data_IF_706039417329
#
_entry.id   IF_706039417329
#
_cell.length_a   1.000
_cell.length_b   1.000
_cell.length_c   1.000
_cell.angle_alpha   90.00
_cell.angle_beta   90.00
_cell.angle_gamma   90.00
#
_symmetry.space_group_name_H-M   'P 1'
#
loop_
_entity.id
_entity.type
_entity.pdbx_description
1 polymer ?
#
# COMPACT_ATOMS: atom_id res chain seq x y z
N UNK A 1 -0.19 1.49 -10.35
CA UNK A 1 -1.89 1.10 -10.37
C UNK A 1 -2.31 2.44 -9.48
N UNK A 2 -1.78 3.26 -8.67
CA UNK A 2 -2.25 4.30 -7.66
C UNK A 2 -1.90 5.85 -8.68
N UNK A 3 -0.84 5.30 -8.57
CA UNK A 3 -0.14 6.66 -9.18
C UNK A 3 -0.67 6.55 -10.86
N UNK A 4 -1.15 5.76 -11.60
CA UNK A 4 -1.73 5.64 -12.81
C UNK A 4 -3.19 6.36 -12.66
N UNK A 5 -4.05 5.82 -11.41
CA UNK A 5 -5.31 6.93 -11.96
C UNK A 5 -5.13 8.55 -11.31
N UNK A 6 -4.11 8.66 -10.74
CA UNK A 6 -4.69 9.84 -9.58
C UNK A 6 -3.21 10.78 -9.58
N UNK A 7 -2.30 10.34 -10.69
CA UNK A 7 -0.69 11.36 -11.24
C UNK A 7 -1.35 11.20 -12.17
N UNK A 8 -1.96 13.21 -11.96
CA UNK A 8 -1.29 13.77 -13.91
C UNK A 8 -0.80 15.39 -13.28
N UNK A 9 0.15 15.35 -14.50
CA UNK A 9 1.08 16.45 -14.10
C UNK A 9 0.63 17.95 -14.40
N UNK A 10 -0.64 17.93 -15.09
CA UNK A 10 -1.30 19.01 -15.39
C UNK A 10 -2.16 19.65 -13.77
N UNK A 11 -2.35 18.35 -13.80
CA UNK A 11 -3.09 18.59 -12.20
C UNK A 11 -2.51 19.27 -10.76
N UNK A 12 -2.76 21.17 -11.38
CA UNK A 12 -2.16 21.60 -10.30
C UNK A 12 -3.06 21.96 -9.26
N UNK A 13 -4.09 21.65 -8.94
CA UNK A 13 -5.03 21.84 -7.81
C UNK A 13 -4.58 21.19 -6.49
N UNK A 14 -4.75 21.89 -5.13
CA UNK A 14 -3.50 21.82 -4.00
C UNK A 14 -4.25 20.14 -3.55
N UNK A 15 -5.09 19.56 -3.61
CA UNK A 15 -5.45 18.80 -2.86
C UNK A 15 -5.09 17.13 -3.85
N UNK A 16 -4.80 17.48 -5.09
CA UNK A 16 -3.91 16.62 -5.99
C UNK A 16 -2.37 16.12 -5.82
N UNK A 17 -2.63 14.78 -6.49
CA UNK A 17 -1.25 14.01 -6.26
C UNK A 17 0.10 14.92 -6.80
N UNK A 18 0.32 15.33 -7.87
CA UNK A 18 1.13 16.15 -8.12
C UNK A 18 1.08 17.37 -7.81
N UNK A 19 0.55 18.16 -7.37
CA UNK A 19 0.63 19.61 -7.20
C UNK A 19 1.12 19.34 -5.53
N UNK A 20 0.78 18.01 -4.26
CA UNK A 20 1.20 17.84 -3.59
C UNK A 20 3.09 17.74 -3.53
N UNK A 21 3.22 16.86 -4.37
CA UNK A 21 4.65 16.38 -4.88
C UNK A 21 5.56 17.62 -5.24
N UNK A 22 4.69 18.74 -6.06
CA UNK A 22 5.64 20.08 -6.16
C UNK A 22 5.71 20.87 -5.12
N UNK A 23 4.78 21.25 -3.93
CA UNK A 23 4.86 21.79 -3.17
C UNK A 23 5.89 21.24 -2.10
N UNK A 24 5.95 19.80 -1.64
CA UNK A 24 6.72 19.53 -0.64
C UNK A 24 8.18 19.28 -1.48
N UNK A 25 8.56 19.74 -2.44
CA UNK A 25 9.54 19.76 -3.53
C UNK A 25 10.42 18.07 -3.73
N UNK A 26 9.43 17.04 -4.07
CA UNK A 26 9.77 15.71 -3.48
C UNK A 26 10.04 15.59 -5.10
N UNK A 27 10.81 15.93 -5.28
CA UNK A 27 11.49 16.21 -6.95
C UNK A 27 11.58 14.92 -7.93
N UNK A 28 12.13 13.63 -6.72
CA UNK A 28 12.56 12.47 -7.14
C UNK A 28 11.35 11.37 -6.93
N UNK A 29 10.17 11.66 -6.63
CA UNK A 29 8.73 10.98 -6.41
C UNK A 29 8.47 10.92 -8.11
N UNK A 30 8.45 10.89 -8.98
CA UNK A 30 8.01 10.40 -10.62
C UNK A 30 6.93 9.57 -10.49
N UNK A 31 5.69 10.51 -10.50
CA UNK A 31 4.50 9.47 -10.96
C UNK A 31 4.23 8.60 -12.00
N UNK A 32 4.98 9.05 -13.04
CA UNK A 32 5.14 8.87 -14.41
C UNK A 32 6.31 7.42 -14.47
N UNK A 33 6.93 7.55 -13.46
CA UNK A 33 8.14 6.62 -13.84
C UNK A 33 8.32 5.81 -12.12
N UNK A 34 7.36 5.46 -11.56
CA UNK A 34 7.03 4.53 -10.08
C UNK A 34 8.40 3.63 -10.16
N UNK A 35 8.48 3.46 -10.97
CA UNK A 35 9.09 1.69 -11.36
C UNK A 35 10.47 2.15 -11.13
N UNK A 36 11.11 3.11 -11.25
CA UNK A 36 12.58 3.87 -11.30
C UNK A 36 12.47 4.30 -9.91
N UNK A 37 11.32 5.31 -9.39
CA UNK A 37 11.36 5.65 -8.41
C UNK A 37 10.96 5.24 -6.89
N UNK A 38 10.68 3.77 -6.81
CA UNK A 38 9.21 3.44 -6.20
C UNK A 38 9.92 3.80 -4.57
N UNK A 39 10.61 4.26 -4.46
CA UNK A 39 10.83 4.49 -2.81
C UNK A 39 10.57 5.97 -2.31
N UNK A 40 10.83 7.06 -3.35
CA UNK A 40 9.92 8.57 -3.67
C UNK A 40 8.90 8.63 -3.45
N UNK A 41 8.23 7.63 -4.32
CA UNK A 41 7.23 7.67 -4.84
C UNK A 41 6.16 6.78 -3.52
N UNK A 42 6.51 6.28 -2.82
CA UNK A 42 5.99 5.34 -1.83
C UNK A 42 6.07 6.37 -0.65
N UNK A 43 7.38 6.97 -0.05
CA UNK A 43 7.32 8.10 0.87
C UNK A 43 6.42 9.35 0.21
N UNK A 44 6.24 9.86 -0.39
CA UNK A 44 5.15 10.78 -0.80
C UNK A 44 3.81 10.30 -0.58
N UNK A 45 3.53 8.77 -1.19
CA UNK A 45 2.01 7.87 -0.90
C UNK A 45 1.77 8.22 0.62
N UNK A 46 2.69 7.91 1.54
CA UNK A 46 2.23 7.58 2.98
C UNK A 46 2.17 8.93 3.49
N UNK A 47 3.14 9.88 3.19
CA UNK A 47 2.74 11.30 3.91
C UNK A 47 1.50 12.16 3.46
N UNK A 48 0.70 12.09 2.22
CA UNK A 48 0.01 12.46 1.85
C UNK A 48 -1.69 11.91 1.93
N UNK A 49 -1.40 10.29 2.48
CA UNK A 49 -2.63 9.16 2.73
C UNK A 49 -3.10 10.01 4.71
N UNK A 50 -1.92 9.91 5.09
CA UNK A 50 -1.33 10.23 6.53
C UNK A 50 -2.47 12.21 6.62
N UNK A 51 -1.87 12.85 6.39
CA UNK A 51 -2.68 14.34 6.03
C UNK A 51 -4.19 14.18 5.43
N UNK A 52 -4.26 13.28 4.88
CA UNK A 52 -5.78 12.93 4.37
C UNK A 52 -6.84 12.38 5.04
N UNK A 53 -6.14 11.52 5.93
CA UNK A 53 -7.24 10.94 7.34
C UNK A 53 -7.22 11.90 7.97
N UNK A 54 -6.10 12.40 8.32
CA UNK A 54 -6.15 13.53 9.80
C UNK A 54 -7.10 14.50 9.57
N UNK A 55 -6.80 15.10 7.51
CA UNK A 55 -8.27 16.10 7.49
C UNK A 55 -9.50 15.30 7.68
N UNK A 56 -9.72 14.24 6.95
CA UNK A 56 -10.97 13.76 7.23
C UNK A 56 -11.50 13.58 8.51
N UNK A 57 -11.26 13.17 9.63
CA UNK A 57 -11.03 12.94 10.84
C UNK A 57 -11.51 14.27 11.73
N UNK A 58 -10.68 15.53 11.39
CA UNK A 58 -11.05 16.83 11.62
C UNK A 58 -12.40 17.48 10.71
N UNK A 59 -12.64 17.30 10.04
CA UNK A 59 -13.94 17.73 9.17
C UNK A 59 -14.82 16.86 9.73
N UNK A 60 -15.31 15.45 10.30
CA UNK A 60 -16.12 14.69 10.76
C UNK A 60 -16.20 14.73 11.94
N UNK A 61 -15.01 15.50 12.75
CA UNK A 61 -15.37 16.17 14.42
C UNK A 61 -15.46 17.35 14.18
N UNK A 62 -15.79 18.27 13.55
CA UNK A 62 -15.37 19.22 13.69
C UNK A 62 -14.42 20.09 14.33
N UNK A 63 -13.20 19.55 13.92
CA UNK A 63 -12.36 20.13 14.90
C UNK A 63 -11.55 21.06 14.35
N UNK A 64 -10.76 21.74 15.00
CA UNK A 64 -9.89 23.21 13.98
C UNK A 64 -8.48 22.81 13.35
N UNK A 65 -7.87 21.92 14.44
CA UNK A 65 -6.60 21.61 13.84
C UNK A 65 -6.04 20.17 15.15
N UNK A 66 -5.24 19.55 14.88
CA UNK A 66 -4.33 18.50 15.06
C UNK A 66 -4.34 18.31 16.44
N UNK A 67 -4.55 19.78 17.61
CA UNK A 67 -4.19 19.56 19.17
C UNK A 67 -5.45 19.89 19.55
N UNK A 68 -7.04 19.57 18.42
CA UNK A 68 -8.11 19.76 19.13
C UNK A 68 -8.55 18.49 19.74
N UNK A 69 -8.86 18.12 20.75
CA UNK A 69 -9.53 17.27 21.35
C UNK A 69 -11.11 16.65 20.90
N UNK A 70 -11.77 15.82 20.34
CA UNK A 70 -13.23 15.57 20.08
C UNK A 70 -13.50 15.65 21.35
N UNK A 71 -14.75 15.42 21.17
CA UNK A 71 -15.70 15.61 22.60
C UNK A 71 -15.91 14.22 22.83
N UNK A 72 -16.15 14.00 23.91
CA UNK A 72 -16.77 12.68 24.64
C UNK A 72 -15.75 11.33 24.56
N UNK A 73 -14.52 11.68 24.78
CA UNK A 73 -13.02 10.37 24.91
C UNK A 73 -13.31 9.80 26.02
N UNK A 74 -13.38 8.53 26.61
CA UNK A 74 -13.79 7.70 27.70
C UNK A 74 -12.60 7.72 28.44
N UNK A 75 -12.78 8.24 29.54
CA UNK A 75 -11.57 7.17 30.57
C UNK A 75 -11.13 5.96 29.85
N UNK A 76 -10.31 5.95 29.16
CA UNK A 76 -9.31 4.46 28.98
C UNK A 76 -8.65 3.66 30.11
N UNK A 77 -8.15 4.46 31.02
CA UNK A 77 -7.79 4.16 32.57
C UNK A 77 -8.40 2.98 32.72
N UNK A 78 -9.66 3.65 33.31
CA UNK A 78 -10.65 2.27 33.78
C UNK A 78 -11.86 1.10 33.30
N UNK A 79 -11.84 1.21 31.84
CA UNK A 79 -12.37 0.52 31.13
C UNK A 79 -11.58 -0.85 30.54
N UNK A 80 -12.44 -2.05 30.30
CA UNK A 80 -11.98 -3.21 30.24
C UNK A 80 -11.72 -3.10 28.36
N UNK A 81 -10.61 -4.30 28.20
CA UNK A 81 -9.98 -3.73 27.18
C UNK A 81 -10.70 -4.53 25.70
N UNK A 82 -11.93 -5.17 26.00
CA UNK A 82 -12.57 -5.24 25.04
C UNK A 82 -13.79 -4.10 24.97
N UNK A 83 -14.19 -3.29 25.90
CA UNK A 83 -15.02 -1.95 25.98
C UNK A 83 -14.14 -0.48 25.13
N UNK A 84 -12.92 -1.02 25.06
CA UNK A 84 -11.88 -0.03 24.19
C UNK A 84 -11.97 -0.66 22.71
N UNK A 85 -11.96 -1.67 23.04
CA UNK A 85 -12.30 -2.10 21.37
C UNK A 85 -13.56 -1.67 20.54
N UNK A 86 -14.59 -1.75 20.94
CA UNK A 86 -16.00 -1.43 20.95
C UNK A 86 -16.17 -0.19 21.10
N UNK A 87 -15.63 0.79 21.57
CA UNK A 87 -15.54 2.50 21.70
C UNK A 87 -14.87 2.79 20.43
N UNK A 88 -13.71 2.19 20.19
CA UNK A 88 -12.89 2.77 19.05
C UNK A 88 -13.29 2.67 17.49
N UNK A 89 -14.20 0.82 17.57
CA UNK A 89 -15.07 0.73 16.26
C UNK A 89 -15.83 1.96 15.88
N UNK A 90 -16.23 2.41 17.31
CA UNK A 90 -17.65 2.82 16.97
C UNK A 90 -17.49 4.02 16.66
N UNK A 91 -15.90 4.34 17.12
CA UNK A 91 -15.80 5.65 16.69
C UNK A 91 -15.50 6.09 15.49
N UNK A 92 -14.65 4.89 14.75
CA UNK A 92 -13.55 5.06 13.83
C UNK A 92 -14.91 4.69 12.56
N UNK A 93 -15.76 4.09 12.80
CA UNK A 93 -16.94 3.51 11.78
C UNK A 93 -17.43 4.70 11.05
N UNK A 94 -17.85 5.25 11.83
CA UNK A 94 -18.55 6.41 10.75
C UNK A 94 -17.58 7.24 10.05
N UNK A 95 -16.30 7.45 10.18
CA UNK A 95 -15.46 8.26 9.29
C UNK A 95 -15.04 7.16 8.08
N UNK A 96 -14.92 5.86 8.10
CA UNK A 96 -14.62 4.89 7.34
C UNK A 96 -15.89 5.23 6.63
N UNK A 97 -16.76 4.95 6.50
CA UNK A 97 -18.03 4.83 6.01
C UNK A 97 -18.32 6.53 5.28
N UNK A 98 -18.03 6.99 5.20
CA UNK A 98 -17.80 8.46 4.74
C UNK A 98 -16.92 8.75 3.64
N UNK A 99 -15.60 8.28 4.16
CA UNK A 99 -14.54 8.21 3.27
C UNK A 99 -14.35 7.52 2.18
N UNK A 100 -15.04 5.87 2.65
CA UNK A 100 -14.98 5.53 1.45
C UNK A 100 -15.40 5.29 0.05
N UNK A 101 -15.19 5.17 -1.03
CA UNK A 101 -16.09 5.15 -2.13
C UNK A 101 -17.20 4.35 -2.24
N UNK A 102 -16.74 2.79 -2.26
CA UNK A 102 -17.67 1.79 -2.64
C UNK A 102 -19.14 1.68 -1.83
N UNK A 103 -19.56 3.10 -0.57
CA UNK A 103 -20.58 2.56 -0.06
C UNK A 103 -22.18 3.01 -1.03
N UNK A 104 -21.22 3.22 -2.68
CA UNK A 104 -22.52 3.64 -3.43
C UNK A 104 -23.75 2.88 -3.79
N UNK A 105 -24.93 2.84 -3.81
CA UNK A 105 -25.62 1.64 -4.42
C UNK A 105 -25.65 1.20 -5.73
N UNK A 106 -25.38 0.22 -5.85
CA UNK A 106 -25.20 -0.99 -6.91
C UNK A 106 -26.95 -1.17 -6.97
N UNK A 107 -27.38 -0.58 -8.38
CA UNK A 107 -28.66 -1.24 -8.85
C UNK A 107 -28.42 -2.03 -10.16
N UNK A 108 -28.99 -2.89 -10.02
CA UNK A 108 -28.78 -4.05 -10.94
C UNK A 108 -27.31 -4.34 -10.88
N UNK A 109 -26.45 -4.49 -10.56
CA UNK A 109 -25.16 -5.02 -10.83
C UNK A 109 -24.55 -4.08 -11.23
N UNK A 110 -24.69 -2.69 -11.62
CA UNK A 110 -23.91 -1.67 -12.11
C UNK A 110 -23.97 -0.52 -11.32
N UNK A 111 -22.71 0.37 -11.05
CA UNK A 111 -22.48 1.46 -10.31
C UNK A 111 -23.49 2.72 -10.91
N UNK A 112 -24.55 3.43 -10.50
CA UNK A 112 -24.96 4.68 -10.50
C UNK A 112 -24.22 5.79 -10.78
N UNK A 113 -23.84 6.20 -12.14
CA UNK A 113 -22.86 8.14 -11.64
C UNK A 113 -23.92 8.97 -11.46
N UNK A 114 -23.65 9.66 -10.17
CA UNK A 114 -24.17 10.91 -10.02
C UNK A 114 -24.32 11.66 -10.56
N UNK A 115 -25.84 12.26 -11.19
CA UNK A 115 -26.34 13.27 -11.59
C UNK A 115 -25.32 14.48 -11.27
N UNK A 116 -24.71 14.95 -10.38
CA UNK A 116 -24.23 16.07 -10.08
C UNK A 116 -22.87 16.10 -8.88
N UNK A 117 -21.57 15.35 -9.84
CA UNK A 117 -20.70 15.05 -9.35
C UNK A 117 -19.76 16.30 -8.12
N UNK A 118 -19.17 15.52 -7.06
CA UNK A 118 -18.21 16.78 -6.56
C UNK A 118 -16.93 16.18 -6.77
N UNK A 119 -16.26 16.66 -7.99
CA UNK A 119 -14.96 15.90 -8.26
C UNK A 119 -14.08 15.94 -7.27
N UNK A 120 -14.08 17.02 -6.39
CA UNK A 120 -12.72 17.23 -5.65
C UNK A 120 -13.32 15.90 -4.23
N UNK A 121 -14.57 15.99 -3.86
CA UNK A 121 -14.52 14.85 -3.06
C UNK A 121 -14.48 13.33 -3.24
N UNK A 122 -15.37 12.95 -4.56
CA UNK A 122 -14.84 12.37 -5.29
C UNK A 122 -13.27 11.64 -5.79
N UNK A 123 -12.56 12.50 -5.84
CA UNK A 123 -11.09 12.69 -6.42
C UNK A 123 -10.61 11.95 -4.88
N UNK A 124 -10.69 12.82 -3.50
CA UNK A 124 -10.24 12.49 -2.23
C UNK A 124 -10.50 11.00 -1.62
N UNK A 125 -11.75 10.85 -1.80
CA UNK A 125 -12.37 9.56 -1.45
C UNK A 125 -11.41 8.33 -2.50
N UNK A 126 -11.19 8.33 -3.46
CA UNK A 126 -10.56 7.13 -4.44
C UNK A 126 -9.18 6.99 -3.84
N UNK A 127 -8.55 8.50 -3.78
CA UNK A 127 -6.98 8.48 -3.24
C UNK A 127 -7.02 8.03 -1.35
N UNK A 128 -7.77 7.99 -0.93
CA UNK A 128 -8.28 7.51 0.43
C UNK A 128 -8.16 6.33 0.15
N UNK A 129 -9.19 5.68 -0.65
CA UNK A 129 -9.00 4.28 -0.49
C UNK A 129 -8.58 3.49 -1.09
N UNK A 130 -7.66 4.15 -2.19
CA UNK A 130 -6.56 2.90 -3.19
C UNK A 130 -5.37 2.80 -2.15
N UNK A 131 -5.39 4.08 -1.56
CA UNK A 131 -4.16 3.56 -0.17
C UNK A 131 -4.43 3.43 0.76
N UNK A 132 -5.28 3.12 1.54
CA UNK A 132 -5.19 2.30 2.60
C UNK A 132 -5.64 0.47 2.43
N UNK A 133 -5.76 0.08 1.02
CA UNK A 133 -5.02 -0.88 0.47
C UNK A 133 -3.61 -1.05 0.34
N UNK A 134 -2.91 0.20 -0.29
CA UNK A 134 -1.60 -0.16 0.06
C UNK A 134 -0.70 0.31 1.03
N UNK A 135 -1.31 0.94 2.09
CA UNK A 135 -0.70 0.88 3.87
C UNK A 135 -1.18 -0.57 4.38
N UNK A 136 -2.37 -1.18 4.07
CA UNK A 136 -2.85 -2.43 4.84
C UNK A 136 -1.55 -3.79 4.03
N UNK A 137 -1.17 -3.55 2.37
CA UNK A 137 -0.35 -4.38 2.13
C UNK A 137 1.04 -3.92 2.75
N UNK A 138 1.56 -2.87 3.23
CA UNK A 138 2.80 -2.40 3.60
C UNK A 138 2.93 -3.40 5.24
N UNK A 139 1.38 -3.09 5.91
CA UNK A 139 1.29 -3.14 7.07
C UNK A 139 1.41 -4.73 7.54
N UNK A 140 1.30 -5.54 6.17
CA UNK A 140 0.98 -6.94 6.47
C UNK A 140 2.54 -7.45 6.10
N UNK A 141 3.33 -6.76 5.77
CA UNK A 141 4.55 -7.48 5.64
C UNK A 141 5.61 -6.76 6.59
N UNK A 142 5.06 -6.44 7.32
CA UNK A 142 5.39 -6.34 8.92
C UNK A 142 5.19 -7.28 9.84
N UNK A 143 4.40 -7.33 9.41
CA UNK A 143 3.37 -8.42 10.73
C UNK A 143 2.30 -9.76 9.81
N UNK A 144 2.28 -10.58 9.25
CA UNK A 144 2.20 -11.14 8.51
C UNK A 144 0.93 -12.26 9.00
N UNK A 145 -0.20 -11.77 8.25
CA UNK A 145 -1.27 -12.27 8.45
C UNK A 145 -2.24 -12.82 7.08
N UNK A 146 -2.20 -13.93 7.34
CA UNK A 146 -3.12 -14.89 6.39
C UNK A 146 -4.32 -14.19 5.78
N UNK A 147 -5.11 -13.94 7.10
CA UNK A 147 -6.89 -13.68 6.52
C UNK A 147 -6.57 -12.15 6.01
N UNK A 148 -6.16 -11.32 6.87
CA UNK A 148 -5.42 -9.98 6.10
C UNK A 148 -5.23 -9.94 5.02
N UNK A 149 -4.43 -10.54 4.68
CA UNK A 149 -3.63 -10.63 3.48
C UNK A 149 -4.59 -11.19 2.25
N UNK A 150 -5.61 -12.08 2.47
CA UNK A 150 -6.36 -12.74 1.67
C UNK A 150 -7.77 -11.49 1.45
N UNK A 151 -7.90 -11.14 2.53
CA UNK A 151 -8.95 -9.85 2.20
C UNK A 151 -8.95 -8.80 1.49
N UNK A 152 -7.07 -8.23 2.07
CA UNK A 152 -6.38 -6.99 1.04
C UNK A 152 -6.35 -7.88 -0.49
N UNK A 153 -5.82 -9.33 -0.75
CA UNK A 153 -5.77 -9.23 -2.65
C UNK A 153 -7.22 -9.19 -3.05
N UNK A 154 -7.66 -10.38 -2.21
CA UNK A 154 -9.77 -9.69 -3.27
C UNK A 154 -9.73 -8.46 -3.60
N UNK A 155 -9.48 -7.86 -2.68
CA UNK A 155 -10.07 -6.43 -2.86
C UNK A 155 -9.07 -6.01 -3.89
N UNK A 156 -8.01 -5.92 -3.69
CA UNK A 156 -6.41 -5.40 -4.75
C UNK A 156 -6.95 -6.38 -6.41
N UNK A 157 -7.71 -7.36 -6.18
CA UNK A 157 -8.07 -8.03 -7.48
C UNK A 157 -9.12 -7.43 -8.19
N UNK A 158 -9.68 -7.21 -7.71
CA UNK A 158 -11.33 -6.61 -8.12
C UNK A 158 -10.91 -4.66 -8.45
N UNK A 159 -9.78 -4.29 -7.96
CA UNK A 159 -9.26 -3.10 -8.14
C UNK A 159 -8.87 -2.76 -9.74
N UNK A 160 -7.80 -3.60 -9.66
CA UNK A 160 -6.86 -4.73 -11.05
C UNK A 160 -7.43 -4.77 -11.86
N UNK A 161 -8.86 -5.64 -12.00
CA UNK A 161 -9.60 -5.79 -13.09
C UNK A 161 -10.39 -5.19 -13.26
N UNK A 162 -10.83 -4.01 -12.37
CA UNK A 162 -11.57 -2.46 -13.19
C UNK A 162 -10.84 -2.11 -13.85
N UNK A 163 -9.43 -1.73 -13.44
CA UNK A 163 -8.36 -0.58 -14.33
C UNK A 163 -8.10 -1.26 -15.61
N UNK A 164 -7.60 -2.26 -15.58
CA UNK A 164 -7.36 -3.53 -16.91
C UNK A 164 -7.77 -4.48 -16.85
N UNK A 165 -8.98 -4.47 -17.76
CA UNK A 165 -9.51 -6.05 -17.89
C UNK A 165 -8.66 -7.12 -18.03
N UNK A 166 -7.09 -6.71 -18.80
CA UNK A 166 -6.86 -8.03 -19.05
C UNK A 166 -5.31 -7.82 -18.69
N UNK A 167 -5.13 -7.66 -16.81
CA UNK A 167 -4.54 -7.91 -15.59
C UNK A 167 -3.83 -8.64 -15.41
N UNK A 168 -2.59 -9.02 -15.93
CA UNK A 168 -1.85 -10.07 -15.84
C UNK A 168 -1.74 -10.48 -14.08
N UNK A 169 -1.68 -9.44 -13.46
CA UNK A 169 -1.67 -9.17 -12.00
C UNK A 169 -3.22 -9.30 -11.29
N UNK A 170 -3.93 -9.13 -11.76
CA UNK A 170 -5.86 -9.63 -11.11
C UNK A 170 -5.64 -11.41 -11.84
N UNK A 171 -4.87 -11.77 -12.42
CA UNK A 171 -5.11 -13.34 -13.05
C UNK A 171 -4.43 -14.20 -11.88
N UNK A 172 -2.97 -13.34 -11.52
CA UNK A 172 -1.84 -14.06 -10.95
C UNK A 172 -2.67 -13.98 -9.31
N UNK A 173 -3.00 -13.01 -8.43
CA UNK A 173 -3.67 -12.95 -7.98
C UNK A 173 -5.22 -13.75 -7.63
N UNK A 174 -5.85 -13.77 -8.46
CA UNK A 174 -7.27 -14.92 -8.99
C UNK A 174 -6.25 -16.29 -8.58
N UNK A 175 -5.31 -16.98 -9.43
CA UNK A 175 -4.52 -18.03 -9.16
C UNK A 175 -4.38 -18.19 -7.84
N UNK A 176 -3.72 -16.95 -7.22
CA UNK A 176 -3.35 -17.98 -5.73
C UNK A 176 -4.36 -17.76 -4.86
N UNK A 177 -5.32 -17.00 -5.31
CA UNK A 177 -6.60 -17.15 -4.37
C UNK A 177 -7.23 -18.14 -4.33
N UNK A 178 -6.89 -19.33 -5.56
CA UNK A 178 -7.73 -20.23 -6.13
C UNK A 178 -6.73 -21.69 -4.98
N UNK A 179 -5.33 -21.29 -5.27
CA UNK A 179 -4.09 -22.42 -4.18
C UNK A 179 -4.45 -22.29 -2.59
N UNK A 180 -5.24 -21.00 -2.72
CA UNK A 180 -5.65 -21.08 -0.86
C UNK A 180 -7.05 -21.51 -0.28
N UNK A 181 -7.85 -21.55 -1.53
CA UNK A 181 -8.91 -21.95 -0.93
C UNK A 181 -9.72 -23.52 -1.64
N UNK A 182 -8.76 -23.83 -2.79
CA UNK A 182 -9.33 -25.37 -3.67
C UNK A 182 -8.44 -26.16 -3.78
N UNK A 183 -7.23 -25.55 -4.22
CA UNK A 183 -5.94 -26.75 -4.94
C UNK A 183 -5.03 -26.99 -3.53
N UNK A 184 -4.47 -26.28 -2.89
CA UNK A 184 -3.71 -26.38 -1.97
C UNK A 184 -4.46 -26.97 -0.14
N UNK A 185 -3.84 -28.27 0.33
CA UNK A 185 -4.43 -28.66 1.20
C UNK A 185 -3.69 -27.14 2.29
N UNK A 186 -4.46 -27.18 3.82
CA UNK A 186 -4.93 -26.37 4.81
C UNK A 186 -3.09 -25.93 5.03
N UNK A 187 -2.33 -26.95 4.97
CA UNK A 187 -1.17 -27.06 6.07
C UNK A 187 0.05 -26.30 4.80
N UNK A 188 -0.15 -26.30 3.05
CA UNK A 188 0.32 -25.82 2.07
C UNK A 188 0.23 -24.52 2.09
N UNK A 189 -1.29 -24.43 2.29
CA UNK A 189 -1.77 -22.86 1.85
C UNK A 189 -1.31 -21.45 2.66
N UNK A 190 -1.34 -22.23 4.14
CA UNK A 190 -0.89 -21.75 5.19
C UNK A 190 1.04 -21.58 5.00
N UNK A 191 1.63 -22.55 4.53
CA UNK A 191 3.08 -22.46 3.95
C UNK A 191 3.22 -21.41 3.32
N UNK A 192 2.56 -21.66 2.10
CA UNK A 192 2.80 -20.40 1.06
C UNK A 192 2.37 -19.09 1.22
N UNK A 193 1.57 -18.82 1.81
CA UNK A 193 1.71 -17.70 2.53
C UNK A 193 2.48 -16.90 3.61
N UNK A 194 2.70 -17.72 4.28
CA UNK A 194 3.93 -17.21 5.13
C UNK A 194 5.67 -17.50 4.26
N UNK A 195 5.77 -18.12 3.85
CA UNK A 195 6.86 -18.08 2.38
C UNK A 195 6.76 -17.04 1.69
N UNK A 196 5.74 -15.79 1.79
CA UNK A 196 5.97 -14.43 1.01
C UNK A 196 6.65 -13.69 1.78
N UNK A 197 7.01 -14.02 3.38
CA UNK A 197 7.77 -13.29 3.84
C UNK A 197 8.85 -13.73 4.20
N UNK A 198 9.85 -13.36 4.76
CA UNK A 198 11.31 -13.61 5.60
C UNK A 198 11.73 -13.23 6.76
N UNK A 199 11.54 -13.81 8.19
CA UNK A 199 12.25 -12.79 9.60
C UNK A 199 13.92 -13.25 9.21
N UNK A 200 14.31 -11.81 9.41
CA UNK A 200 15.69 -11.61 9.55
C UNK A 200 16.38 -11.57 10.76
N UNK A 201 15.80 -12.11 11.84
CA UNK A 201 15.70 -11.96 12.94
C UNK A 201 15.53 -9.91 13.66
N UNK A 202 15.72 -8.86 12.81
CA UNK A 202 15.33 -7.74 13.24
C UNK A 202 14.21 -7.08 12.70
N UNK A 203 13.60 -7.72 11.85
CA UNK A 203 12.58 -7.54 11.22
C UNK A 203 12.11 -8.41 10.12
N UNK A 204 11.10 -8.65 10.01
CA UNK A 204 10.07 -8.94 8.93
C UNK A 204 10.03 -8.61 7.61
N UNK A 205 10.38 -8.90 6.58
CA UNK A 205 10.62 -8.64 4.99
C UNK A 205 10.10 -9.20 3.95
N UNK A 206 9.91 -8.77 2.76
CA UNK A 206 9.61 -9.54 1.65
C UNK A 206 10.05 -10.56 1.24
N UNK A 207 9.75 -11.88 1.00
CA UNK A 207 10.97 -13.03 0.50
C UNK A 207 11.56 -12.65 -1.08
N UNK A 208 10.97 -11.76 -1.89
CA UNK A 208 11.44 -11.08 -2.85
C UNK A 208 12.48 -10.46 -2.82
N UNK A 209 12.63 -9.04 -1.52
CA UNK A 209 13.67 -8.39 -1.19
C UNK A 209 15.12 -8.90 -0.42
N UNK A 210 14.80 -10.60 0.61
CA UNK A 210 15.27 -11.41 0.70
C UNK A 210 16.20 -11.55 -0.61
N UNK A 211 15.83 -12.08 -1.59
CA UNK A 211 16.01 -12.89 -2.72
C UNK A 211 16.71 -11.44 -3.96
N UNK A 212 17.07 -10.51 -3.67
CA UNK A 212 17.53 -8.87 -4.08
C UNK A 212 18.37 -9.02 -3.54
N UNK A 213 18.59 -8.94 -1.99
CA UNK A 213 20.09 -8.40 -0.88
C UNK A 213 20.84 -10.48 -1.24
N UNK A 214 20.26 -11.45 -1.43
CA UNK A 214 21.21 -12.62 -1.49
C UNK A 214 21.64 -12.59 -3.09
N UNK A 215 20.96 -12.04 -4.09
CA UNK A 215 21.45 -11.78 -5.57
C UNK A 215 22.88 -10.50 -5.49
N UNK A 216 22.41 -9.21 -4.45
CA UNK A 216 23.54 -7.94 -4.86
C UNK A 216 25.11 -8.76 -3.97
N UNK A 217 24.51 -9.72 -2.46
CA UNK A 217 25.87 -9.89 -2.19
C UNK A 217 26.64 -11.19 -2.88
N UNK A 218 25.62 -12.20 -3.75
CA UNK A 218 26.29 -13.11 -4.73
C UNK A 218 27.07 -12.48 -5.52
N UNK A 219 26.25 -11.08 -6.29
CA UNK A 219 27.43 -10.18 -7.47
C UNK A 219 28.47 -9.78 -6.85
N UNK A 220 28.59 -9.16 -5.37
CA UNK A 220 29.78 -8.83 -4.61
C UNK A 220 30.63 -9.69 -4.50
N UNK A 221 30.51 -11.20 -4.48
CA UNK A 221 31.62 -11.83 -4.01
C UNK A 221 31.91 -12.49 -5.60
N UNK A 222 31.30 -12.69 -6.08
CA UNK A 222 31.83 -13.23 -8.06
C UNK A 222 32.67 -11.77 -8.65
N UNK A 223 32.61 -10.52 -8.10
CA UNK A 223 33.44 -9.46 -8.65
C UNK A 223 34.61 -9.80 -7.55
N UNK A 224 34.48 -9.64 -6.93
CA UNK A 224 35.68 -9.80 -5.79
C UNK A 224 36.46 -11.33 -6.03
N UNK A 225 36.39 -12.45 -6.88
CA UNK A 225 36.99 -13.62 -6.97
C UNK A 225 37.90 -12.72 -8.70
N UNK A 226 37.65 -11.81 -9.35
CA UNK A 226 38.10 -11.14 -10.40
C UNK A 226 38.62 -12.59 -11.94
N UNK A 227 39.57 -12.47 -11.70
CA UNK A 227 40.13 -13.72 -13.23
C UNK A 227 40.07 -14.94 -12.69
N UNK A 228 39.12 -15.80 -11.50
CA UNK A 228 39.75 -16.65 -10.84
C UNK A 228 38.42 -17.45 -10.53
N UNK A 229 36.88 -16.84 -11.44
CA UNK A 229 36.11 -17.40 -11.96
C UNK A 229 35.80 -18.77 -12.56
N UNK A 230 35.94 -19.63 -11.92
CA UNK A 230 35.41 -20.92 -12.34
C UNK A 230 34.12 -21.85 -12.07
N UNK A 231 33.34 -22.38 -12.30
CA UNK A 231 32.31 -23.15 -11.88
C UNK A 231 32.51 -23.80 -10.21
N UNK A 232 33.80 -24.45 -10.26
CA UNK A 232 34.18 -25.15 -9.46
C UNK A 232 34.72 -23.98 -8.12
N UNK A 233 35.55 -22.90 -8.59
CA UNK A 233 35.58 -22.12 -7.86
C UNK A 233 33.56 -21.50 -7.05
N UNK A 234 33.17 -21.09 -7.70
CA UNK A 234 31.36 -20.30 -7.68
C UNK A 234 30.96 -21.40 -6.05
N UNK A 235 30.86 -22.68 -7.14
CA UNK A 235 30.07 -23.54 -6.18
C UNK A 235 30.94 -23.40 -4.86
N UNK A 236 32.05 -23.44 -5.02
CA UNK A 236 32.95 -23.26 -3.30
C UNK A 236 32.61 -22.38 -2.35
N UNK A 237 32.89 -21.02 -3.49
CA UNK A 237 32.54 -19.50 -2.74
C UNK A 237 31.01 -19.35 -2.58
N UNK A 238 29.86 -19.98 -2.59
CA UNK A 238 28.74 -19.75 -2.95
C UNK A 238 28.29 -20.32 -1.80
N UNK A 239 28.46 -21.79 -1.54
CA UNK A 239 28.46 -22.65 -0.19
C UNK A 239 29.23 -22.27 1.00
N UNK A 240 30.12 -21.09 0.59
CA UNK A 240 30.78 -20.69 2.24
C UNK A 240 30.09 -19.05 2.21
N UNK A 241 29.41 -18.82 1.80
CA UNK A 241 28.76 -17.34 1.81
C UNK A 241 28.41 -17.06 3.38
N UNK A 242 27.62 -18.01 3.70
CA UNK A 242 26.91 -17.87 5.25
C UNK A 242 28.13 -18.19 6.14
N UNK A 243 28.92 -18.81 5.96
CA UNK A 243 30.12 -19.02 6.97
C UNK A 243 31.16 -17.98 6.99
N UNK A 244 30.99 -17.33 5.82
CA UNK A 244 32.17 -15.82 5.59
C UNK A 244 31.28 -15.12 6.32
N UNK A 245 30.16 -14.43 6.63
CA UNK A 245 29.45 -13.66 7.48
C UNK A 245 29.88 -13.85 8.50
N UNK A 246 29.65 -15.08 9.05
CA UNK A 246 29.12 -15.13 10.23
C UNK A 246 30.92 -15.09 11.67
N UNK A 247 31.88 -15.46 10.27
CA UNK A 247 33.01 -15.36 10.76
C UNK A 247 33.28 -13.83 10.64
N UNK A 248 33.13 -12.70 9.74
CA UNK A 248 33.30 -11.49 9.60
C UNK A 248 32.20 -10.64 10.73
N UNK A 249 31.07 -11.31 11.33
CA UNK A 249 29.99 -10.91 12.14
C UNK A 249 31.31 -10.91 13.14
N UNK A 250 31.88 -12.01 14.13
CA UNK A 250 32.36 -12.72 14.75
C UNK A 250 33.97 -11.54 15.28
N UNK A 251 34.70 -11.61 13.91
CA UNK A 251 35.53 -10.49 14.09
C UNK A 251 35.13 -9.51 13.93
N UNK A 252 34.54 -9.18 13.74
CA UNK A 252 33.71 -7.52 13.87
C UNK A 252 33.39 -7.19 15.59
N UNK A 253 32.91 -8.36 16.27
CA UNK A 253 32.81 -8.18 17.85
C UNK A 253 33.84 -8.11 18.60
N UNK A 254 34.95 -8.97 18.41
CA UNK A 254 35.73 -8.90 19.07
C UNK A 254 37.32 -8.14 18.67
N UNK A 255 37.04 -7.46 17.49
CA UNK A 255 38.16 -6.28 17.05
C UNK A 255 37.56 -5.03 17.59
N UNK A 256 36.46 -5.21 18.35
CA UNK A 256 35.87 -3.09 18.87
C UNK A 256 36.01 -2.66 17.66
N UNK A 257 35.81 -3.08 16.25
CA UNK A 257 35.73 -2.32 15.10
C UNK A 257 34.86 -1.22 15.61
N UNK A 258 34.51 0.00 15.13
CA UNK A 258 33.65 1.18 15.54
C UNK A 258 32.89 1.15 14.09
N UNK A 259 31.22 0.22 14.13
CA UNK A 259 30.92 0.28 13.30
C UNK A 259 30.48 1.71 12.58
N UNK A 260 31.12 2.47 11.69
CA UNK A 260 30.40 4.10 11.47
C UNK A 260 29.24 3.50 10.59
N UNK A 261 28.31 2.73 10.79
CA UNK A 261 27.21 3.02 10.84
C UNK A 261 26.77 4.07 10.70
N UNK A 262 26.39 5.11 9.32
CA UNK A 262 25.42 5.83 9.15
C UNK A 262 24.47 5.45 9.07
N UNK A 263 23.78 5.79 10.23
CA UNK A 263 22.28 5.40 10.10
C UNK A 263 21.64 7.06 9.64
N UNK A 264 21.11 6.67 8.24
CA UNK A 264 20.49 7.27 7.24
C UNK A 264 19.18 8.43 8.64
N UNK A 265 19.26 9.18 8.76
CA UNK A 265 18.41 9.81 9.88
C UNK A 265 17.23 9.81 8.53
N UNK A 266 16.25 9.16 9.35
CA UNK A 266 14.75 9.33 8.62
C UNK A 266 14.66 10.57 8.23
N UNK A 267 14.60 11.77 7.52
CA UNK A 267 14.13 12.70 7.75
C UNK A 267 12.88 12.63 8.33
N UNK A 268 11.92 13.28 9.13
CA UNK A 268 10.73 13.42 9.84
C UNK A 268 9.53 13.45 8.89
N UNK A 269 8.74 13.42 8.22
CA UNK A 269 7.81 13.77 7.03
C UNK A 269 6.86 14.72 8.23
N UNK A 270 6.95 14.47 9.62
CA UNK A 270 5.82 15.47 10.25
C UNK A 270 5.41 16.84 9.86
N UNK A 271 6.88 17.33 9.37
CA UNK A 271 6.65 19.03 8.99
C UNK A 271 6.08 18.73 7.63
N UNK A 272 6.57 17.63 6.39
CA UNK A 272 5.74 17.57 5.17
C UNK A 272 4.07 17.18 5.19
N UNK A 273 3.92 15.98 6.38
CA UNK A 273 2.57 16.12 6.85
C UNK A 273 1.46 17.16 6.92
N UNK A 274 2.16 18.39 8.39
CA UNK A 274 1.60 19.29 8.88
C UNK A 274 1.29 20.33 7.52
N UNK A 275 2.06 20.34 6.49
CA UNK A 275 2.14 21.66 5.49
C UNK A 275 0.38 21.01 4.89
N UNK A 276 0.75 20.08 4.06
CA UNK A 276 -0.39 19.09 3.46
C UNK A 276 -1.90 19.57 4.50
N UNK A 277 -2.04 19.58 5.90
CA UNK A 277 -3.03 19.61 5.96
C UNK A 277 -3.31 21.26 6.42
N UNK A 278 -3.01 21.96 6.51
CA UNK A 278 -2.59 23.22 6.72
C UNK A 278 -3.30 23.50 5.25
N UNK A 279 -3.06 23.80 4.10
CA UNK A 279 -3.41 23.61 2.72
C UNK A 279 -4.39 23.04 2.75
N UNK A 280 -5.14 21.43 2.91
CA UNK A 280 -6.07 20.93 2.82
C UNK A 280 -7.71 21.57 3.53
N UNK A 281 -7.10 22.36 4.57
CA UNK A 281 -8.20 23.06 5.59
C UNK A 281 -9.33 23.67 4.71
N UNK A 282 -8.76 24.59 4.09
CA UNK A 282 -10.01 25.47 3.19
C UNK A 282 -10.43 24.64 1.81
N UNK A 283 -9.92 23.88 1.37
CA UNK A 283 -10.49 22.67 0.34
C UNK A 283 -11.92 21.92 0.72
N UNK A 284 -11.76 21.77 1.98
CA UNK A 284 -13.02 20.98 2.56
C UNK A 284 -13.32 19.57 1.69
N UNK A 285 -12.36 18.96 1.94
CA UNK A 285 -12.00 17.54 0.79
C UNK A 285 -13.39 16.53 1.08
N UNK A 286 -13.83 16.14 2.06
CA UNK A 286 -14.73 15.37 2.45
C UNK A 286 -16.19 15.61 3.19
N UNK A 287 -16.42 16.84 3.32
CA UNK A 287 -17.72 17.85 2.67
C UNK A 287 -18.17 17.66 1.44
N UNK A 288 -19.07 17.24 0.89
CA UNK A 288 -19.97 17.13 -0.43
C UNK A 288 -20.60 18.39 -0.50
N UNK A 289 -20.07 19.10 -1.79
CA UNK A 289 -20.67 20.41 -2.32
C UNK A 289 -20.83 19.93 -3.83
N UNK A 290 -22.52 19.39 -4.21
CA UNK A 290 -23.08 19.23 -5.39
C UNK A 290 -22.54 20.20 -6.41
N UNK A 291 -21.97 19.17 -7.21
CA UNK A 291 -21.29 20.19 -9.10
C UNK A 291 -19.83 21.03 -8.32
N UNK A 292 -19.17 20.17 -7.32
CA UNK A 292 -18.30 21.34 -7.22
C UNK A 292 -16.99 20.68 -8.66
N UNK A 293 -16.27 21.71 -9.65
CA UNK A 293 -15.49 21.53 -10.29
C UNK A 293 -13.92 22.06 -10.14
N UNK A 294 -13.00 21.66 -10.42
CA UNK A 294 -11.82 22.74 -10.67
C UNK A 294 -11.28 22.48 -12.11
N UNK A 295 -10.43 23.34 -12.36
CA UNK A 295 -9.61 23.62 -13.64
C UNK A 295 -9.17 22.53 -14.18
N UNK A 296 -8.07 21.94 -13.00
CA UNK A 296 -7.15 20.74 -13.20
C UNK A 296 -8.19 19.46 -13.32
N UNK A 297 -9.40 19.30 -12.81
CA UNK A 297 -9.86 17.75 -12.66
C UNK A 297 -10.79 18.14 -13.66
N UNK A 298 -10.73 18.13 -15.31
CA UNK A 298 -11.90 17.79 -16.01
C UNK A 298 -12.76 16.59 -16.37
N UNK A 299 -12.32 15.87 -15.70
CA UNK A 299 -12.31 14.50 -15.86
C UNK A 299 -13.02 13.87 -14.18
N UNK A 300 -13.72 13.32 -13.96
CA UNK A 300 -14.09 12.50 -12.84
C UNK A 300 -14.00 11.16 -12.55
N UNK A 301 -12.42 11.28 -11.36
CA UNK A 301 -11.87 10.51 -10.97
C UNK A 301 -12.99 9.23 -10.44
N UNK A 302 -12.94 8.53 -11.70
CA UNK A 302 -13.77 7.24 -11.27
C UNK A 302 -12.61 6.02 -10.70
N UNK A 303 -13.47 5.19 -9.31
CA UNK A 303 -12.87 4.01 -8.61
C UNK A 303 -13.14 3.03 -10.03
N UNK A 304 -11.72 2.31 -9.59
CA UNK A 304 -11.43 1.41 -10.95
C UNK A 304 -12.52 0.11 -10.67
N UNK A 305 -12.83 -0.02 -9.69
CA UNK A 305 -14.24 -1.02 -9.31
C UNK A 305 -15.29 -0.36 -10.02
N UNK A 306 -15.82 0.50 -10.30
CA UNK A 306 -16.78 0.99 -11.01
C UNK A 306 -17.11 0.27 -12.80
N UNK A 307 -16.44 0.23 -12.89
CA UNK A 307 -16.06 -0.52 -14.52
C UNK A 307 -16.41 -2.11 -14.09
N UNK A 308 -16.20 -2.66 -13.50
CA UNK A 308 -16.91 -3.65 -13.51
C UNK A 308 -18.10 -4.10 -13.43
N UNK A 309 -18.38 -4.93 -14.22
CA UNK A 309 -19.66 -5.32 -14.04
C UNK A 309 -19.80 -7.33 -13.23
N UNK A 310 -20.34 -7.25 -12.59
CA UNK A 310 -20.63 -8.55 -11.72
C UNK A 310 -20.80 -10.05 -12.44
N UNK A 311 -21.70 -10.00 -13.41
CA UNK A 311 -21.66 -11.02 -14.73
C UNK A 311 -20.38 -11.33 -15.27
N UNK A 312 -19.45 -10.20 -15.57
CA UNK A 312 -18.46 -10.69 -16.59
C UNK A 312 -17.08 -10.86 -15.48
N UNK A 313 -17.36 -10.25 -14.10
CA UNK A 313 -16.12 -10.51 -13.01
C UNK A 313 -16.78 -12.45 -12.66
N UNK A 314 -17.94 -12.87 -12.84
CA UNK A 314 -18.16 -14.21 -12.43
C UNK A 314 -17.40 -15.32 -13.56
N UNK A 315 -18.18 -14.65 -15.19
CA UNK A 315 -17.53 -15.84 -16.38
C UNK A 315 -16.57 -15.75 -16.44
N UNK A 316 -15.26 -14.42 -16.17
CA UNK A 316 -14.01 -14.44 -15.97
C UNK A 316 -13.50 -15.07 -15.14
N UNK A 317 -13.78 -15.63 -14.04
CA UNK A 317 -13.75 -16.42 -12.72
C UNK A 317 -13.52 -17.80 -13.28
N UNK A 318 -14.56 -18.04 -13.85
CA UNK A 318 -15.41 -19.49 -13.71
C UNK A 318 -14.47 -20.00 -15.17
N UNK A 319 -14.04 -18.75 -16.25
CA UNK A 319 -12.74 -19.45 -17.08
C UNK A 319 -11.65 -19.59 -16.76
N UNK A 320 -11.39 -19.01 -15.91
CA UNK A 320 -9.89 -19.86 -15.27
C UNK A 320 -9.82 -20.20 -14.25
N UNK A 321 -10.96 -20.48 -13.35
CA UNK A 321 -10.87 -21.76 -12.10
C UNK A 321 -10.66 -23.11 -12.90
N UNK A 322 -11.45 -23.06 -14.31
CA UNK A 322 -10.95 -24.81 -14.63
C UNK A 322 -10.13 -24.79 -15.32
N UNK A 323 -9.42 -23.87 -15.82
CA UNK A 323 -7.93 -23.80 -15.92
C UNK A 323 -6.49 -24.08 -15.06
N UNK A 324 -6.63 -23.16 -14.17
CA UNK A 324 -5.83 -23.30 -12.99
C UNK A 324 -5.84 -24.75 -12.35
N UNK A 325 -7.64 -25.29 -12.38
CA UNK A 325 -7.44 -26.64 -11.90
C UNK A 325 -6.35 -27.85 -12.53
N UNK A 326 -6.12 -27.87 -13.90
CA UNK A 326 -5.24 -28.31 -14.73
C UNK A 326 -3.74 -28.28 -14.47
N UNK A 327 -3.05 -27.41 -14.03
CA UNK A 327 -1.88 -26.75 -13.82
C UNK A 327 -1.53 -27.34 -12.08
N UNK A 328 -2.14 -28.21 -11.48
CA UNK A 328 -1.54 -28.74 -10.19
C UNK A 328 -1.72 -30.15 -10.65
#
# INVERSE_FOLDING_TARGET
>A
MFYQILYDETHTDIFTLHSQKVRLLRKEANGLDVKNHFDSCKELAISVIKAFLVQATLEHYNLQNTNSNPENIPNFEQMQDDKKKEWMISFITPIVNEIMSLSKKVVNGTFVEEANPDMVNNYSKVLVELRLVFLELCDIVKSPNRERLITCLKYLMLILKGHNSKSKYALEILRFLCQQYALLSKKQSHAAVYGLFVNTGKTIIPADLQMEHLVRITKTHIRAMCSNVTDQSLIKRSSAFFGINEISEAFENESSVIKRAQKHKRISSVEDENKIISDLKNVKLFTKFPGRLTESLNEQTKNPISKLSIVDLQKWIQKYLTKFFFEV
#
